data_IF_658321324581
#
_entry.id   IF_658321324581
#
_cell.length_a   1.000
_cell.length_b   1.000
_cell.length_c   1.000
_cell.angle_alpha   90.00
_cell.angle_beta   90.00
_cell.angle_gamma   90.00
#
_symmetry.space_group_name_H-M   'P 1'
#
loop_
_entity.id
_entity.type
_entity.pdbx_description
1 polymer ?
#
# COMPACT_ATOMS: atom_id res chain seq x y z
N UNK A 1 -17.97 -26.95 5.22
CA UNK A 1 -17.04 -25.89 6.26
C UNK A 1 -18.42 -25.85 7.22
N UNK A 2 -18.75 -26.56 7.99
CA UNK A 2 -19.51 -26.22 8.87
C UNK A 2 -19.20 -25.39 10.18
N UNK A 3 -19.39 -24.39 10.11
CA UNK A 3 -19.49 -23.41 11.41
C UNK A 3 -20.39 -23.97 12.10
N UNK A 4 -19.67 -23.76 13.69
CA UNK A 4 -20.23 -23.83 14.88
C UNK A 4 -21.66 -24.15 15.45
N UNK A 5 -22.00 -25.35 15.58
CA UNK A 5 -24.07 -24.56 16.02
C UNK A 5 -24.24 -23.92 16.57
N UNK A 6 -23.03 -22.99 17.72
CA UNK A 6 -23.60 -22.36 18.98
C UNK A 6 -23.02 -21.24 18.42
N UNK A 7 -23.10 -20.33 16.76
CA UNK A 7 -22.87 -19.07 16.61
C UNK A 7 -24.47 -18.57 15.44
N UNK A 8 -25.49 -20.20 15.31
CA UNK A 8 -26.66 -19.58 15.12
C UNK A 8 -27.57 -18.58 15.34
N UNK A 9 -27.34 -18.32 17.04
CA UNK A 9 -28.24 -17.34 16.98
C UNK A 9 -27.13 -16.23 17.41
N UNK A 10 -26.07 -15.70 17.05
CA UNK A 10 -25.18 -14.46 17.25
C UNK A 10 -25.44 -14.59 15.78
N UNK A 11 -25.50 -14.96 14.79
CA UNK A 11 -25.46 -14.86 13.14
C UNK A 11 -26.76 -13.88 12.72
N UNK A 12 -28.06 -13.65 14.00
CA UNK A 12 -28.92 -12.76 13.71
C UNK A 12 -28.48 -11.84 13.80
N UNK A 13 -28.88 -10.82 12.70
CA UNK A 13 -28.69 -9.66 12.29
C UNK A 13 -29.42 -8.67 13.38
N UNK A 14 -29.10 -7.71 14.21
CA UNK A 14 -30.03 -7.06 15.30
C UNK A 14 -30.96 -5.90 14.80
N UNK A 15 -30.70 -5.44 13.39
CA UNK A 15 -31.34 -4.54 12.79
C UNK A 15 -31.86 -4.89 11.05
N UNK A 16 -32.83 -4.78 11.46
CA UNK A 16 -33.59 -5.56 9.97
C UNK A 16 -33.61 -4.00 8.57
N UNK A 17 -33.14 -2.75 9.23
CA UNK A 17 -33.39 -2.03 8.11
C UNK A 17 -32.63 -2.04 6.96
N UNK A 18 -32.30 -1.70 5.02
CA UNK A 18 -31.66 -2.65 4.80
C UNK A 18 -30.54 -2.07 4.53
N UNK A 19 -30.06 -0.45 4.87
CA UNK A 19 -28.94 -0.25 4.58
C UNK A 19 -28.19 -0.01 5.55
N UNK A 20 -28.14 -0.93 6.58
CA UNK A 20 -27.38 -1.52 7.62
C UNK A 20 -26.98 -2.79 7.68
N UNK A 21 -27.90 -3.79 7.06
CA UNK A 21 -27.70 -5.31 7.08
C UNK A 21 -26.59 -5.25 6.15
N UNK A 22 -26.24 -4.89 5.57
CA UNK A 22 -25.05 -5.13 4.06
C UNK A 22 -23.63 -4.88 5.49
N UNK A 23 -23.87 -4.12 6.01
CA UNK A 23 -22.57 -3.24 6.73
C UNK A 23 -22.44 -4.57 7.85
N UNK A 24 -23.87 -4.79 8.55
CA UNK A 24 -23.50 -6.30 9.29
C UNK A 24 -23.10 -7.24 9.55
N UNK A 25 -23.39 -7.67 7.98
CA UNK A 25 -22.67 -9.32 7.15
C UNK A 25 -20.95 -8.96 7.11
N UNK A 26 -20.93 -7.19 5.86
CA UNK A 26 -19.25 -7.63 6.26
C UNK A 26 -18.58 -7.69 8.14
N UNK A 27 -19.44 -7.27 8.79
CA UNK A 27 -18.96 -7.15 10.18
C UNK A 27 -18.43 -8.95 10.39
N UNK A 28 -19.53 -9.52 10.56
CA UNK A 28 -19.71 -11.24 10.59
C UNK A 28 -19.11 -11.57 9.99
N UNK A 29 -18.10 -11.43 8.32
CA UNK A 29 -17.07 -11.80 7.97
C UNK A 29 -16.25 -11.39 8.07
N UNK A 30 -15.95 -10.19 8.31
CA UNK A 30 -14.33 -10.11 9.09
C UNK A 30 -14.10 -11.01 10.19
N UNK A 31 -15.28 -10.59 11.23
CA UNK A 31 -15.11 -11.57 12.58
C UNK A 31 -14.94 -13.16 12.00
N UNK A 32 -15.32 -13.54 10.90
CA UNK A 32 -14.81 -15.16 10.75
C UNK A 32 -13.75 -15.50 10.51
N UNK A 33 -13.06 -14.00 9.35
CA UNK A 33 -11.56 -13.93 9.33
C UNK A 33 -10.83 -13.67 10.65
N UNK A 34 -11.24 -12.93 10.83
CA UNK A 34 -9.84 -12.30 12.80
C UNK A 34 -9.82 -13.47 13.25
N UNK A 35 -11.52 -14.41 13.82
CA UNK A 35 -11.11 -15.07 14.72
C UNK A 35 -10.29 -17.09 13.90
N UNK A 36 -9.62 -16.74 12.72
CA UNK A 36 -9.70 -17.68 12.23
C UNK A 36 -10.41 -19.07 11.57
N UNK A 37 -11.59 -18.79 11.74
CA UNK A 37 -13.30 -19.46 11.15
C UNK A 37 -13.04 -19.57 9.10
N UNK A 38 -12.41 -18.72 8.79
CA UNK A 38 -12.06 -18.47 7.41
C UNK A 38 -10.52 -18.02 7.19
N UNK A 39 -10.02 -18.82 6.98
CA UNK A 39 -8.37 -18.66 6.21
C UNK A 39 -8.40 -18.21 4.73
N UNK A 40 -7.09 -17.56 3.99
CA UNK A 40 -6.77 -17.13 2.63
C UNK A 40 -6.95 -18.64 2.44
N UNK A 41 -8.02 -18.84 0.99
CA UNK A 41 -7.63 -19.61 -0.21
C UNK A 41 -9.34 -20.55 0.41
N UNK A 42 -9.99 -19.95 1.79
CA UNK A 42 -11.20 -20.62 2.10
C UNK A 42 -12.58 -20.04 1.13
N UNK A 43 -13.64 -20.83 0.81
CA UNK A 43 -14.35 -20.71 0.14
C UNK A 43 -15.77 -20.17 1.14
N UNK A 44 -16.04 -18.97 0.91
CA UNK A 44 -17.44 -18.50 1.32
C UNK A 44 -18.53 -19.53 1.34
N UNK A 45 -19.51 -19.23 2.28
CA UNK A 45 -21.11 -20.18 1.91
C UNK A 45 -21.34 -19.21 0.67
N UNK A 46 -21.87 -20.30 -0.38
CA UNK A 46 -23.17 -19.53 -1.43
C UNK A 46 -24.05 -18.02 -0.46
N UNK A 47 -24.22 -17.34 -1.81
CA UNK A 47 -25.11 -15.89 -1.32
C UNK A 47 -26.24 -16.62 -0.54
N UNK A 48 -27.18 -17.43 -1.36
CA UNK A 48 -28.28 -18.08 -1.27
C UNK A 48 -28.08 -18.61 0.25
N UNK A 49 -27.04 -19.67 0.78
CA UNK A 49 -26.75 -20.05 2.59
C UNK A 49 -26.27 -19.02 3.03
N UNK A 50 -26.30 -18.15 2.95
CA UNK A 50 -25.29 -17.03 3.41
C UNK A 50 -26.60 -15.69 4.36
N UNK A 51 -27.55 -15.83 2.98
CA UNK A 51 -29.04 -15.28 3.18
C UNK A 51 -29.97 -15.96 3.97
N UNK A 52 -29.66 -17.35 3.86
CA UNK A 52 -30.41 -18.02 4.93
C UNK A 52 -30.08 -18.23 6.56
N UNK A 53 -28.34 -18.10 6.23
CA UNK A 53 -27.98 -18.20 7.92
C UNK A 53 -28.29 -16.70 8.85
N UNK A 54 -28.28 -15.69 7.76
CA UNK A 54 -28.55 -14.24 8.33
C UNK A 54 -30.05 -13.66 8.70
N UNK A 55 -31.17 -15.23 8.04
CA UNK A 55 -32.17 -14.74 8.08
C UNK A 55 -32.42 -13.57 7.71
N UNK A 56 -32.18 -13.12 6.49
CA UNK A 56 -31.95 -11.64 5.76
C UNK A 56 -32.66 -12.22 3.60
N UNK A 57 -33.02 -11.13 2.96
CA UNK A 57 -32.80 -11.21 1.79
C UNK A 57 -31.09 -11.89 1.06
N UNK A 58 -31.56 -12.15 -0.13
CA UNK A 58 -29.63 -12.14 -0.91
C UNK A 58 -29.21 -11.07 -1.13
N UNK A 59 -30.48 -9.80 -2.06
CA UNK A 59 -29.66 -8.91 -2.06
C UNK A 59 -28.43 -7.68 -1.09
N UNK A 60 -28.78 -7.69 0.43
CA UNK A 60 -27.36 -7.17 1.40
C UNK A 60 -26.16 -8.08 1.16
N UNK A 61 -26.75 -9.67 1.16
CA UNK A 61 -25.50 -10.38 0.80
C UNK A 61 -24.53 -9.96 -0.31
N UNK A 62 -25.45 -9.82 -1.52
CA UNK A 62 -24.97 -9.64 -2.99
C UNK A 62 -24.11 -8.21 -2.22
N UNK A 63 -24.83 -7.39 -2.02
CA UNK A 63 -23.99 -5.96 -1.59
C UNK A 63 -22.63 -5.99 -0.54
N UNK A 64 -22.98 -6.52 -0.12
CA UNK A 64 -21.87 -7.23 0.99
C UNK A 64 -20.47 -7.71 0.52
N UNK A 65 -20.63 -8.63 0.29
CA UNK A 65 -20.08 -9.58 -1.00
C UNK A 65 -19.20 -8.28 -2.14
N UNK A 66 -19.97 -8.11 -2.81
CA UNK A 66 -19.08 -6.82 -3.95
C UNK A 66 -18.44 -5.64 -3.37
N UNK A 67 -18.55 -5.25 -2.17
CA UNK A 67 -18.01 -4.31 -1.32
C UNK A 67 -16.96 -5.21 -0.50
N UNK A 68 -16.67 -6.02 -0.19
CA UNK A 68 -15.71 -7.28 0.07
C UNK A 68 -14.69 -7.26 -0.88
N UNK A 69 -15.03 -7.54 -1.96
CA UNK A 69 -14.47 -8.03 -3.39
C UNK A 69 -13.66 -6.71 -3.71
N UNK A 70 -14.29 -5.90 -3.52
CA UNK A 70 -13.80 -4.01 -4.22
C UNK A 70 -12.80 -4.03 -3.01
N UNK A 71 -12.73 -3.76 -1.86
CA UNK A 71 -11.65 -3.90 -1.24
C UNK A 71 -10.69 -4.93 -1.18
N UNK A 72 -10.34 -6.27 -1.92
CA UNK A 72 -9.82 -7.17 -2.11
C UNK A 72 -9.65 -8.15 -0.71
N UNK A 73 -10.54 -8.14 0.01
CA UNK A 73 -11.31 -8.83 0.85
C UNK A 73 -11.43 -10.43 0.48
N UNK A 74 -12.23 -10.53 -0.39
CA UNK A 74 -12.41 -11.63 -1.40
C UNK A 74 -12.64 -11.42 -2.37
N UNK A 75 -12.52 -12.89 -3.19
CA UNK A 75 -12.54 -12.88 -4.85
C UNK A 75 -13.51 -13.81 -5.12
N UNK A 76 -14.08 -13.50 -6.25
CA UNK A 76 -14.56 -14.91 -7.02
C UNK A 76 -13.96 -15.39 -7.65
N UNK A 77 -14.12 -16.79 -7.34
CA UNK A 77 -13.37 -18.03 -8.35
C UNK A 77 -14.13 -18.40 -9.35
N UNK A 78 -14.56 -18.56 -10.46
CA UNK A 78 -14.63 -19.66 -11.06
C UNK A 78 -15.04 -21.12 -10.90
N UNK A 79 -16.21 -21.89 -10.72
CA UNK A 79 -16.09 -22.98 -10.05
C UNK A 79 -15.55 -23.12 -8.74
N UNK A 80 -15.38 -22.33 -7.81
CA UNK A 80 -15.27 -22.34 -6.59
C UNK A 80 -16.07 -21.41 -5.55
N UNK A 81 -16.84 -20.24 -6.36
CA UNK A 81 -17.27 -19.24 -5.42
C UNK A 81 -16.50 -18.20 -5.01
N UNK A 82 -17.07 -17.52 -3.83
CA UNK A 82 -16.38 -16.62 -3.41
C UNK A 82 -15.19 -16.65 -2.19
N UNK A 83 -13.78 -16.50 -2.64
CA UNK A 83 -13.18 -17.14 -1.53
C UNK A 83 -12.36 -16.09 -0.76
N UNK A 84 -12.18 -16.12 0.27
CA UNK A 84 -10.78 -15.24 1.24
C UNK A 84 -9.82 -14.89 0.36
N UNK A 85 -9.42 -14.22 0.14
CA UNK A 85 -8.18 -13.50 -0.40
C UNK A 85 -7.12 -13.11 0.49
N UNK A 86 -5.83 -13.14 0.23
CA UNK A 86 -5.05 -12.45 1.39
C UNK A 86 -5.01 -11.11 0.77
N UNK A 87 -5.09 -10.27 2.05
CA UNK A 87 -5.26 -8.40 1.92
C UNK A 87 -4.53 -7.95 1.56
N UNK A 88 -4.22 -7.17 0.38
CA UNK A 88 -3.19 -7.05 -0.50
C UNK A 88 -3.61 -5.08 -0.67
N UNK A 89 -2.39 -4.07 0.30
CA UNK A 89 -2.73 -2.72 0.26
C UNK A 89 -2.49 -2.21 -1.46
N UNK A 90 -1.84 -3.06 -2.61
CA UNK A 90 -1.69 -2.83 -4.15
C UNK A 90 -3.26 -2.75 -4.44
N UNK A 91 -4.04 -3.74 -4.45
CA UNK A 91 -5.62 -3.89 -4.54
C UNK A 91 -6.44 -2.25 -4.23
N UNK A 92 -6.43 -2.03 -2.57
CA UNK A 92 -7.17 -1.38 -2.07
C UNK A 92 -6.12 0.16 -3.35
N UNK A 93 -5.19 0.29 -3.17
CA UNK A 93 -4.61 1.66 -3.40
C UNK A 93 -5.02 1.40 -5.24
N UNK A 94 -5.12 0.83 -5.71
CA UNK A 94 -5.30 0.84 -7.02
C UNK A 94 -6.75 0.89 -7.33
N UNK A 95 -7.99 0.97 -6.57
CA UNK A 95 -9.24 1.57 -6.73
C UNK A 95 -9.01 3.10 -5.78
N UNK A 96 -8.51 3.24 -5.30
CA UNK A 96 -8.63 4.20 -4.22
C UNK A 96 -7.92 5.37 -4.33
N UNK A 97 -6.60 4.95 -5.12
CA UNK A 97 -5.13 5.58 -4.63
C UNK A 97 -5.44 7.28 -5.48
N UNK A 98 -6.48 7.61 -6.37
CA UNK A 98 -6.56 8.84 -6.91
C UNK A 98 -7.33 9.54 -6.25
N UNK A 99 -7.59 8.92 -5.04
CA UNK A 99 -8.81 9.93 -4.12
C UNK A 99 -7.53 10.65 -3.02
N UNK A 100 -6.47 10.25 -3.19
CA UNK A 100 -5.17 10.60 -2.05
C UNK A 100 -4.19 11.11 -2.50
N UNK A 101 -4.11 11.88 -3.72
CA UNK A 101 -3.00 12.50 -4.17
C UNK A 101 -3.34 13.85 -4.96
N UNK A 102 -3.01 14.87 -4.51
CA UNK A 102 -2.87 15.74 -5.03
C UNK A 102 -2.27 15.84 -6.40
N UNK A 103 -2.52 16.24 -7.94
CA UNK A 103 -1.95 15.63 -8.79
C UNK A 103 -0.94 16.92 -8.90
N UNK A 104 -0.63 18.05 -7.95
CA UNK A 104 0.44 19.47 -8.08
C UNK A 104 1.12 19.02 -6.55
N UNK A 105 0.36 18.44 -5.75
CA UNK A 105 0.72 18.12 -4.93
C UNK A 105 1.44 17.17 -4.21
N UNK A 106 0.85 16.08 -4.35
CA UNK A 106 0.88 14.77 -3.80
C UNK A 106 2.24 14.21 -3.52
N UNK A 107 2.70 14.42 -4.59
CA UNK A 107 4.20 13.69 -4.33
C UNK A 107 5.09 14.19 -3.38
N UNK A 108 5.27 15.39 -2.98
CA UNK A 108 5.78 16.53 -1.90
C UNK A 108 5.44 15.89 -0.90
N UNK A 109 4.12 15.92 -1.00
CA UNK A 109 3.25 15.26 0.84
C UNK A 109 3.37 14.05 1.11
N UNK A 110 3.93 12.72 0.03
CA UNK A 110 4.42 11.63 0.42
C UNK A 110 5.78 11.85 0.50
N UNK A 111 6.40 12.44 -0.06
CA UNK A 111 8.11 12.88 0.27
C UNK A 111 7.94 13.16 1.89
N UNK A 112 7.20 13.99 2.37
CA UNK A 112 7.26 14.44 3.60
C UNK A 112 6.79 13.61 4.84
N UNK A 113 5.60 13.30 4.36
CA UNK A 113 5.07 11.77 5.40
C UNK A 113 6.58 10.91 5.30
N UNK A 114 7.03 10.34 4.23
CA UNK A 114 8.35 9.50 4.69
C UNK A 114 8.91 10.15 5.19
N UNK A 115 10.13 11.03 5.39
CA UNK A 115 10.46 11.33 6.02
C UNK A 115 10.10 11.03 7.60
N UNK A 116 9.00 12.10 7.60
CA UNK A 116 8.28 11.45 9.30
C UNK A 116 8.35 10.19 10.08
N UNK A 117 8.17 8.97 8.93
CA UNK A 117 7.91 8.11 9.26
C UNK A 117 9.65 7.88 9.52
N UNK A 118 10.40 7.93 8.43
CA UNK A 118 11.75 7.25 8.62
C UNK A 118 12.60 7.86 9.52
N UNK A 119 12.57 9.21 10.15
CA UNK A 119 13.19 9.95 11.28
C UNK A 119 13.30 8.51 12.26
N UNK A 120 11.90 8.23 12.56
CA UNK A 120 11.39 7.90 13.78
C UNK A 120 11.69 5.85 13.62
N UNK A 121 11.80 5.57 12.80
CA UNK A 121 12.39 4.19 12.13
C UNK A 121 13.22 4.54 12.40
N UNK A 122 14.42 5.00 12.41
CA UNK A 122 16.10 4.90 12.50
C UNK A 122 16.51 5.34 13.87
N UNK A 123 15.31 6.13 14.83
CA UNK A 123 15.70 6.05 15.91
C UNK A 123 15.48 4.56 16.39
N UNK A 124 14.11 3.89 16.38
CA UNK A 124 14.30 2.24 16.91
C UNK A 124 14.92 1.33 16.00
N UNK A 125 15.33 1.31 14.69
CA UNK A 125 16.09 0.72 14.40
C UNK A 125 17.47 1.12 14.88
N UNK A 126 17.60 1.62 15.45
CA UNK A 126 19.15 2.38 16.11
C UNK A 126 19.24 1.40 17.58
N UNK A 127 18.40 0.70 18.47
CA UNK A 127 18.04 0.19 19.63
C UNK A 127 17.85 -1.44 19.04
N UNK A 128 16.72 -2.13 17.71
CA UNK A 128 16.37 -3.09 18.14
C UNK A 128 17.41 -3.99 16.89
N UNK A 129 17.79 -3.04 15.97
CA UNK A 129 18.38 -3.89 14.19
C UNK A 129 18.89 -5.02 14.84
N UNK A 130 19.23 -5.98 13.83
CA UNK A 130 20.04 -7.30 13.99
C UNK A 130 20.99 -6.69 13.21
N UNK A 131 21.59 -8.33 13.07
CA UNK A 131 23.51 -7.92 12.40
C UNK A 131 22.60 -7.91 10.21
N UNK A 132 21.66 -9.10 10.54
CA UNK A 132 21.06 -9.24 9.17
C UNK A 132 20.17 -7.91 9.03
N UNK A 133 20.01 -7.16 9.61
CA UNK A 133 19.17 -5.82 8.93
C UNK A 133 20.33 -4.50 8.33
N UNK A 134 21.46 -4.64 9.09
CA UNK A 134 22.88 -3.96 8.97
C UNK A 134 23.07 -4.64 7.87
N UNK A 135 23.55 -5.93 7.43
CA UNK A 135 23.70 -6.45 6.10
C UNK A 135 22.80 -5.67 4.90
N UNK A 136 21.57 -5.80 5.50
CA UNK A 136 20.65 -5.56 3.68
C UNK A 136 20.70 -4.02 3.76
N UNK A 137 21.36 -3.32 4.76
CA UNK A 137 21.45 -1.68 4.52
C UNK A 137 22.48 -1.41 3.77
N UNK A 138 23.71 -2.21 3.91
CA UNK A 138 24.41 -1.85 3.70
C UNK A 138 24.78 -2.58 1.74
N UNK A 139 24.28 -3.83 1.73
CA UNK A 139 23.76 -4.58 0.30
C UNK A 139 23.35 -3.51 -0.39
N UNK A 140 22.24 -2.62 -0.37
CA UNK A 140 21.37 -1.77 -0.50
C UNK A 140 22.15 -0.42 -0.99
N UNK A 141 23.27 0.01 -0.39
CA UNK A 141 24.10 1.22 -0.49
C UNK A 141 25.11 0.65 -1.81
N UNK A 142 25.75 -0.15 -1.27
CA UNK A 142 26.87 -0.43 -2.11
C UNK A 142 26.44 -0.67 -3.76
N UNK A 143 24.99 -1.10 -3.68
CA UNK A 143 24.00 -1.36 -4.83
C UNK A 143 23.97 0.09 -5.74
N UNK A 144 23.78 0.90 -4.72
CA UNK A 144 23.28 2.19 -4.88
C UNK A 144 24.58 3.06 -5.34
N UNK A 145 25.77 2.75 -4.63
CA UNK A 145 27.21 3.31 -4.93
C UNK A 145 27.69 2.64 -6.88
N UNK A 146 27.37 1.42 -7.18
CA UNK A 146 27.58 0.75 -8.08
C UNK A 146 26.81 1.21 -9.80
N UNK A 147 25.72 1.42 -8.85
CA UNK A 147 24.37 1.88 -9.59
C UNK A 147 24.84 3.47 -10.40
N UNK A 148 26.01 4.54 -9.56
CA UNK A 148 25.98 5.57 -9.28
C UNK A 148 27.28 6.05 -10.73
N UNK A 149 28.06 4.81 -10.23
CA UNK A 149 29.27 4.44 -10.95
C UNK A 149 28.52 4.60 -12.69
N UNK A 150 28.17 3.82 -12.69
CA UNK A 150 27.54 3.20 -13.79
C UNK A 150 26.44 3.70 -14.94
N UNK A 151 26.46 5.53 -13.91
CA UNK A 151 24.88 5.97 -14.65
C UNK A 151 23.73 5.11 -14.41
N UNK A 152 23.20 4.17 -13.89
CA UNK A 152 22.19 3.63 -13.80
C UNK A 152 20.92 4.51 -12.69
N UNK A 153 20.29 3.88 -13.28
CA UNK A 153 18.80 4.47 -12.01
C UNK A 153 19.47 3.61 -10.63
N UNK A 154 19.30 4.31 -9.23
CA UNK A 154 19.53 4.52 -8.27
C UNK A 154 18.12 3.52 -7.47
N UNK A 155 17.25 4.51 -8.15
CA UNK A 155 15.84 4.42 -7.28
C UNK A 155 15.53 3.08 -6.15
N UNK A 156 15.62 2.08 -7.11
CA UNK A 156 15.06 0.41 -6.82
C UNK A 156 16.20 0.17 -5.81
N UNK A 157 17.67 0.52 -5.40
CA UNK A 157 18.07 1.30 -4.28
C UNK A 157 18.37 1.49 -3.51
N UNK A 158 17.39 2.62 -3.77
CA UNK A 158 16.91 3.90 -2.89
C UNK A 158 15.61 3.03 -1.69
N UNK A 159 15.02 2.68 -2.59
CA UNK A 159 13.81 1.60 -2.07
C UNK A 159 14.33 0.80 -1.09
N UNK A 160 14.89 -0.01 -1.43
CA UNK A 160 15.50 -1.04 -0.66
C UNK A 160 16.02 -0.84 0.38
N UNK A 161 16.96 0.43 0.48
CA UNK A 161 17.67 0.42 1.87
C UNK A 161 16.43 1.48 2.86
N UNK A 162 15.63 2.64 2.05
CA UNK A 162 14.46 2.65 3.37
C UNK A 162 13.76 1.71 3.96
N UNK A 163 13.20 0.32 2.98
CA UNK A 163 12.61 -0.64 3.32
C UNK A 163 13.64 -1.02 4.54
N UNK A 164 14.83 -1.61 4.28
CA UNK A 164 15.59 -2.52 5.35
C UNK A 164 15.66 -1.24 6.46
N UNK A 165 15.31 -0.27 6.09
CA UNK A 165 15.81 0.69 7.59
C UNK A 165 14.40 0.68 8.21
N UNK A 166 13.23 0.74 7.61
CA UNK A 166 12.15 0.39 8.17
C UNK A 166 11.76 -0.88 8.73
N UNK A 167 12.56 -1.39 8.45
CA UNK A 167 12.25 -3.42 8.44
C UNK A 167 12.92 -3.32 10.16
N UNK A 168 14.14 -2.88 10.74
CA UNK A 168 14.81 -2.88 11.45
C UNK A 168 14.60 -2.36 12.17
N UNK A 169 13.23 -1.35 12.36
CA UNK A 169 12.52 -0.84 13.68
C UNK A 169 11.58 -1.60 14.29
N UNK A 170 11.53 -3.32 13.87
CA UNK A 170 10.66 -4.10 13.91
C UNK A 170 9.44 -3.78 14.93
N UNK A 171 8.74 -2.17 14.25
CA UNK A 171 7.59 -1.91 14.14
C UNK A 171 6.90 -2.69 13.12
N UNK A 172 6.04 -3.31 13.06
CA UNK A 172 4.82 -3.79 11.88
C UNK A 172 3.83 -2.54 11.77
N UNK A 173 3.37 -1.46 12.37
CA UNK A 173 2.64 -0.93 11.76
C UNK A 173 3.27 0.16 11.04
N UNK A 174 4.71 1.04 11.63
CA UNK A 174 5.67 1.63 10.33
C UNK A 174 5.75 0.81 9.45
N UNK A 175 6.30 -0.64 9.57
CA UNK A 175 6.61 -1.31 8.19
C UNK A 175 4.79 -1.17 7.29
N UNK A 176 4.01 -1.67 7.52
CA UNK A 176 2.79 -1.61 6.89
C UNK A 176 2.52 -0.06 6.48
N UNK A 177 2.58 1.32 7.21
CA UNK A 177 2.52 2.36 6.43
C UNK A 177 3.51 2.72 5.23
N UNK A 178 4.68 2.20 5.38
CA UNK A 178 6.05 2.64 4.65
C UNK A 178 5.66 1.82 3.26
N UNK A 179 4.63 0.43 3.49
CA UNK A 179 4.21 -0.52 2.58
C UNK A 179 3.27 0.63 1.29
N UNK A 180 2.15 1.23 2.02
CA UNK A 180 1.03 2.13 1.82
C UNK A 180 1.93 3.41 1.19
N UNK A 181 2.85 4.05 1.51
CA UNK A 181 3.34 5.33 0.82
C UNK A 181 4.12 4.98 -0.16
N UNK A 182 4.65 3.89 -0.27
CA UNK A 182 5.47 3.29 -1.35
C UNK A 182 4.84 2.94 -2.68
N UNK A 183 3.65 2.43 -2.58
CA UNK A 183 2.56 2.11 -3.39
C UNK A 183 1.89 3.10 -3.99
N UNK A 184 1.68 4.22 -3.23
CA UNK A 184 1.44 5.50 -3.33
C UNK A 184 2.30 6.43 -4.23
N UNK A 185 3.33 5.87 -4.47
CA UNK A 185 4.65 6.70 -4.85
C UNK A 185 4.83 5.38 -6.27
N UNK A 186 4.32 4.29 -6.02
CA UNK A 186 4.26 3.74 -7.73
C UNK A 186 3.11 4.06 -8.61
N UNK A 187 1.76 3.94 -7.66
CA UNK A 187 0.73 4.90 -8.52
C UNK A 187 0.96 6.45 -8.76
N UNK A 188 1.45 7.61 -8.28
CA UNK A 188 1.52 9.20 -8.70
C UNK A 188 2.89 8.13 -9.94
N UNK A 189 3.93 7.97 -9.83
CA UNK A 189 4.76 7.38 -11.03
C UNK A 189 4.17 7.29 -12.48
N UNK A 190 3.25 6.16 -12.25
CA UNK A 190 2.61 5.04 -13.28
C UNK A 190 1.75 6.54 -14.20
N UNK A 191 1.06 7.18 -13.17
CA UNK A 191 0.41 8.48 -13.56
C UNK A 191 0.97 9.51 -14.44
N UNK A 192 2.25 9.89 -14.14
CA UNK A 192 2.68 10.98 -14.90
C UNK A 192 3.35 10.42 -15.99
N UNK A 193 3.52 8.85 -16.04
CA UNK A 193 4.34 8.63 -17.17
C UNK A 193 2.94 8.28 -17.97
N UNK A 194 1.45 7.88 -17.71
CA UNK A 194 0.81 7.84 -18.28
C UNK A 194 0.13 9.15 -19.29
N UNK A 195 0.51 10.15 -18.76
CA UNK A 195 0.08 11.74 -19.14
C UNK A 195 1.50 12.49 -19.53
N UNK A 196 2.89 11.84 -19.68
CA UNK A 196 3.38 12.70 -20.77
C UNK A 196 3.70 11.74 -21.83
N UNK A 197 3.21 10.26 -22.19
CA UNK A 197 2.85 9.49 -23.09
C UNK A 197 1.94 10.03 -23.93
N UNK A 198 0.61 10.68 -23.44
CA UNK A 198 -0.02 11.32 -23.58
C UNK A 198 -0.48 13.06 -24.77
N UNK A 199 0.82 13.35 -24.21
CA UNK A 199 1.42 14.64 -24.71
C UNK A 199 2.53 14.58 -25.53
N UNK A 200 2.71 13.54 -25.41
CA UNK A 200 4.15 13.60 -26.37
C UNK A 200 3.55 13.03 -27.61
N UNK A 201 1.92 12.23 -27.55
CA UNK A 201 0.75 12.27 -29.05
C UNK A 201 0.03 13.81 -29.24
N UNK A 202 0.12 14.60 -29.13
CA UNK A 202 0.00 15.46 -29.07
C UNK A 202 1.12 16.67 -29.59
N UNK A 203 2.05 16.72 -29.03
CA UNK A 203 3.39 17.63 -29.71
C UNK A 203 4.66 17.06 -29.96
N UNK A 204 4.36 16.56 -30.98
CA UNK A 204 5.51 15.90 -32.21
C UNK A 204 6.84 16.69 -31.95
N UNK A 205 6.83 17.35 -30.71
CA UNK A 205 8.78 17.53 -30.92
C UNK A 205 9.45 16.94 -29.59
N UNK A 206 10.85 15.97 -30.33
CA UNK A 206 11.57 15.50 -29.26
C UNK A 206 12.21 16.67 -28.49
N UNK A 207 11.43 16.45 -26.86
CA UNK A 207 12.28 17.20 -25.98
C UNK A 207 13.53 16.59 -25.60
N UNK A 208 14.49 17.11 -26.51
CA UNK A 208 16.27 16.88 -26.61
C UNK A 208 16.36 16.75 -25.18
N UNK A 209 16.96 16.00 -24.46
CA UNK A 209 17.61 15.50 -23.05
C UNK A 209 18.82 15.43 -23.92
N UNK A 210 19.30 16.38 -24.02
CA UNK A 210 21.17 16.84 -24.53
C UNK A 210 21.58 16.88 -23.10
N UNK A 211 22.25 15.81 -22.55
CA UNK A 211 23.13 15.52 -21.71
C UNK A 211 24.33 15.41 -22.22
N UNK A 212 24.67 15.66 -22.96
CA UNK A 212 26.41 15.96 -23.53
C UNK A 212 27.14 17.55 -22.99
N UNK A 213 26.59 18.02 -21.59
CA UNK A 213 27.07 19.40 -21.40
C UNK A 213 27.87 19.01 -20.08
N UNK A 214 27.12 17.93 -19.25
CA UNK A 214 27.70 17.64 -18.03
C UNK A 214 29.21 17.26 -18.15
N UNK A 215 29.68 18.34 -16.84
CA UNK A 215 31.43 18.88 -16.84
C UNK A 215 31.41 17.25 -16.03
N UNK A 216 32.95 16.57 -16.35
CA UNK A 216 33.16 15.55 -15.41
C UNK A 216 33.48 15.67 -14.03
N UNK A 217 33.67 17.58 -13.87
CA UNK A 217 33.95 18.04 -12.63
C UNK A 217 32.68 18.60 -11.50
N UNK A 218 32.17 18.34 -11.78
CA UNK A 218 30.68 18.52 -10.89
C UNK A 218 29.90 17.53 -10.46
N UNK A 219 30.32 17.47 -9.32
CA UNK A 219 29.33 16.70 -8.19
C UNK A 219 28.23 16.62 -8.96
N UNK A 220 27.70 14.89 -8.93
CA UNK A 220 26.51 14.08 -9.01
C UNK A 220 25.60 14.71 -8.61
N UNK A 221 24.26 15.44 -9.15
CA UNK A 221 23.21 16.03 -8.33
C UNK A 221 22.82 14.61 -7.44
N UNK A 222 23.57 14.26 -6.24
CA UNK A 222 22.65 13.81 -5.55
C UNK A 222 21.35 13.97 -5.44
N UNK A 223 20.75 13.13 -5.35
CA UNK A 223 18.63 13.46 -5.63
C UNK A 223 18.88 14.60 -4.37
N UNK A 224 18.96 15.78 -4.20
CA UNK A 224 18.28 16.80 -3.64
C UNK A 224 16.94 16.81 -3.54
N UNK A 225 16.39 15.48 -2.77
CA UNK A 225 14.67 15.90 -2.63
C UNK A 225 14.78 17.82 -2.12
N UNK A 226 13.98 18.42 -2.98
CA UNK A 226 14.02 19.83 -2.75
C UNK A 226 13.71 20.49 -0.98
N UNK A 227 15.16 20.55 -0.78
CA UNK A 227 15.41 20.68 1.09
C UNK A 227 14.66 21.66 1.16
N UNK A 228 13.35 22.17 2.06
CA UNK A 228 12.65 23.54 1.69
C UNK A 228 13.75 24.33 2.68
N UNK A 229 13.87 25.56 2.43
CA UNK A 229 14.86 26.49 3.03
C UNK A 229 15.00 26.10 4.56
N UNK A 230 16.72 25.99 5.16
CA UNK A 230 16.56 25.75 6.33
C UNK A 230 15.80 26.81 7.32
N UNK A 231 15.48 25.82 7.97
CA UNK A 231 14.28 26.36 9.38
C UNK A 231 15.47 26.54 10.28
N UNK A 232 16.28 27.22 10.33
CA UNK A 232 17.44 28.34 11.07
C UNK A 232 16.27 28.67 12.12
N UNK A 233 15.29 28.00 12.88
CA UNK A 233 14.43 28.45 13.80
C UNK A 233 13.09 27.88 14.39
N UNK A 234 14.20 26.77 14.61
CA UNK A 234 13.18 25.87 16.19
C UNK A 234 13.89 25.25 17.01
N UNK A 235 15.44 25.32 17.38
CA UNK A 235 15.77 25.17 18.98
C UNK A 235 15.99 26.54 19.50
N UNK A 236 15.12 26.73 20.33
CA UNK A 236 14.92 27.67 21.44
C UNK A 236 13.88 27.50 22.51
N UNK A 237 13.63 26.22 23.00
CA UNK A 237 13.19 26.25 24.57
C UNK A 237 13.76 25.00 24.88
#
# INVERSE_FOLDING_TARGET
MVLPAEEKELNKLADKNSEALYIQIIGRIRMWIIKGHLKEGDALPSERVLAEMFDVSRMPVSQALRILEFLGVVQHIRGKGVCVKKIDIHHILNNIGFLMLDPQRGLHDLFEAREAIEVQAARLAAERRTTEDLDAMEDALLEMERNIAMRKDVMNASIRFHTALIMASGNDILIKINEFLMELLRYSRQESLKETSQQDIVTSQPLGTDFRGANPTEPVPVLRYPIPPKRDQFIRV
#
